data_IF_274811937340
#
_entry.id   IF_274811937340
#
_cell.length_a   1.000
_cell.length_b   1.000
_cell.length_c   1.000
_cell.angle_alpha   90.00
_cell.angle_beta   90.00
_cell.angle_gamma   90.00
#
_symmetry.space_group_name_H-M   'P 1'
#
loop_
_entity.id
_entity.type
_entity.pdbx_description
1 polymer ?
#
# COMPACT_ATOMS: atom_id res chain seq x y z
N UNK A 1 -18.09 -0.54 -8.86
CA UNK A 1 -18.77 -2.23 -8.24
C UNK A 1 -18.78 -3.70 -8.53
N UNK A 2 -18.10 -3.74 -9.77
CA UNK A 2 -17.22 -4.56 -10.40
C UNK A 2 -16.07 -5.14 -9.90
N UNK A 3 -14.95 -4.37 -9.56
CA UNK A 3 -13.51 -4.05 -9.04
C UNK A 3 -13.79 -4.91 -7.91
N UNK A 4 -14.59 -4.31 -6.78
CA UNK A 4 -14.80 -5.04 -5.25
C UNK A 4 -15.15 -6.13 -5.31
N UNK A 5 -15.89 -6.33 -5.82
CA UNK A 5 -16.30 -8.55 -6.38
C UNK A 5 -15.09 -8.96 -6.51
N UNK A 6 -14.42 -8.65 -7.49
CA UNK A 6 -12.64 -9.41 -7.65
C UNK A 6 -12.28 -9.02 -6.51
N UNK A 7 -11.96 -8.11 -5.64
CA UNK A 7 -11.18 -8.13 -4.85
C UNK A 7 -11.66 -8.89 -3.58
N UNK A 8 -13.32 -9.12 -3.51
CA UNK A 8 -13.61 -9.83 -2.64
C UNK A 8 -13.63 -11.21 -2.57
N UNK A 9 -13.50 -11.86 -3.47
CA UNK A 9 -13.63 -12.86 -4.61
C UNK A 9 -12.36 -13.73 -4.05
N UNK A 10 -11.00 -12.51 -4.07
CA UNK A 10 -9.72 -12.89 -3.90
C UNK A 10 -9.49 -13.08 -2.66
N UNK A 11 -10.17 -12.62 -1.73
CA UNK A 11 -9.93 -12.93 -0.35
C UNK A 11 -10.54 -13.85 -0.04
N UNK A 12 -11.87 -14.01 -0.41
CA UNK A 12 -12.47 -15.35 0.00
C UNK A 12 -11.67 -16.49 -0.41
N UNK A 13 -11.24 -16.63 -1.59
CA UNK A 13 -10.39 -17.39 -2.32
C UNK A 13 -9.08 -18.07 -1.66
N UNK A 14 -8.20 -17.01 -0.17
CA UNK A 14 -7.13 -17.39 0.68
C UNK A 14 -7.21 -18.95 1.09
N UNK A 15 -5.96 -19.31 1.19
CA UNK A 15 -5.81 -20.78 1.36
C UNK A 15 -5.42 -20.76 2.89
N UNK A 16 -5.09 -19.98 3.68
CA UNK A 16 -5.35 -19.72 5.02
C UNK A 16 -6.71 -19.65 5.31
N UNK A 17 -6.25 -20.14 7.18
CA UNK A 17 -7.56 -20.63 7.50
C UNK A 17 -8.28 -19.34 7.83
N UNK A 18 -9.92 -19.09 7.25
CA UNK A 18 -10.33 -17.55 7.28
C UNK A 18 -10.77 -17.78 8.76
N UNK A 19 -10.53 -18.54 9.84
CA UNK A 19 -10.53 -17.90 11.24
C UNK A 19 -9.62 -17.03 12.03
N UNK A 20 -8.50 -17.26 11.22
CA UNK A 20 -7.17 -16.60 11.61
C UNK A 20 -6.80 -15.12 10.93
N UNK A 21 -7.79 -14.94 10.22
CA UNK A 21 -7.95 -12.92 9.84
C UNK A 21 -9.33 -12.67 9.64
N UNK A 22 -9.50 -10.85 9.74
CA UNK A 22 -10.39 -10.35 9.49
C UNK A 22 -10.43 -9.20 8.19
N UNK A 23 -11.27 -8.82 7.70
CA UNK A 23 -11.35 -7.89 7.06
C UNK A 23 -12.28 -6.43 7.05
N UNK A 24 -11.72 -5.35 7.37
CA UNK A 24 -12.31 -4.33 7.69
C UNK A 24 -12.43 -3.51 6.46
N UNK A 25 -13.42 -3.12 5.97
CA UNK A 25 -13.99 -2.48 4.72
C UNK A 25 -14.65 -1.12 5.31
N UNK A 26 -14.00 -0.43 4.37
CA UNK A 26 -14.04 1.46 5.07
C UNK A 26 -14.30 2.10 4.16
N UNK A 27 -16.32 2.10 4.20
CA UNK A 27 -16.61 3.11 3.19
C UNK A 27 -16.47 4.21 3.15
N UNK A 28 -15.70 4.77 1.95
CA UNK A 28 -14.77 6.08 1.87
C UNK A 28 -15.31 7.53 1.34
N UNK A 29 -16.93 8.37 1.48
CA UNK A 29 -17.32 8.98 0.19
C UNK A 29 -19.07 8.80 1.37
N UNK A 30 -19.94 9.05 0.10
CA UNK A 30 -21.40 9.42 0.33
C UNK A 30 -22.58 7.76 0.69
N UNK A 31 -22.58 7.59 1.82
CA UNK A 31 -23.37 6.78 2.89
C UNK A 31 -24.53 6.18 2.05
N UNK A 32 -25.42 6.70 1.47
CA UNK A 32 -26.84 6.36 1.51
C UNK A 32 -26.74 5.47 0.13
N UNK A 33 -25.71 5.28 -1.00
CA UNK A 33 -25.32 4.33 -2.02
C UNK A 33 -24.97 3.18 -1.91
N UNK A 34 -24.50 3.13 -1.11
CA UNK A 34 -23.23 1.98 -0.99
C UNK A 34 -23.26 1.40 0.02
N UNK A 35 -24.10 1.42 1.50
CA UNK A 35 -24.21 0.71 2.95
C UNK A 35 -24.63 -0.59 2.04
N UNK A 36 -26.14 -0.44 1.71
CA UNK A 36 -27.06 -2.23 1.38
C UNK A 36 -26.25 -2.89 0.33
N UNK A 37 -25.38 -2.22 -0.83
CA UNK A 37 -24.94 -2.58 -1.70
C UNK A 37 -23.50 -3.83 -1.04
N UNK A 38 -22.46 -2.95 -0.06
CA UNK A 38 -22.00 -3.75 0.30
C UNK A 38 -21.89 -4.77 1.56
N UNK A 39 -23.29 -4.26 2.34
CA UNK A 39 -23.31 -5.69 2.82
C UNK A 39 -24.03 -7.02 2.51
N UNK A 40 -25.11 -6.65 1.02
CA UNK A 40 -25.04 -7.72 -0.18
C UNK A 40 -24.03 -8.63 -0.35
N UNK A 41 -22.92 -7.64 -0.90
CA UNK A 41 -21.93 -8.14 -1.25
C UNK A 41 -20.90 -9.09 -0.10
N UNK A 42 -20.82 -8.69 1.49
CA UNK A 42 -20.14 -9.04 2.13
C UNK A 42 -20.94 -10.93 1.82
N UNK A 43 -22.24 -10.76 2.81
CA UNK A 43 -23.46 -11.95 2.64
C UNK A 43 -22.80 -12.89 1.88
N UNK A 44 -22.65 -12.20 0.40
CA UNK A 44 -22.51 -12.77 -0.53
C UNK A 44 -21.24 -14.01 -1.11
N UNK A 45 -20.25 -13.35 -0.24
CA UNK A 45 -19.42 -13.91 -0.71
C UNK A 45 -17.74 -13.90 0.49
N UNK A 46 -18.62 -13.42 1.89
CA UNK A 46 -17.58 -13.42 2.94
C UNK A 46 -18.14 -14.05 3.92
N UNK A 47 -18.89 -15.23 3.70
CA UNK A 47 -20.00 -15.57 4.95
C UNK A 47 -19.36 -16.48 6.10
N UNK A 48 -18.07 -17.07 6.10
CA UNK A 48 -17.24 -17.62 7.30
C UNK A 48 -15.67 -16.99 7.33
N UNK A 49 -15.83 -15.54 6.71
CA UNK A 49 -14.95 -14.53 7.30
C UNK A 49 -15.43 -13.53 7.84
N UNK A 50 -14.26 -13.07 9.02
CA UNK A 50 -15.08 -11.97 10.42
C UNK A 50 -14.88 -10.89 9.45
N UNK A 51 -15.73 -9.93 9.02
CA UNK A 51 -15.64 -8.70 7.95
C UNK A 51 -16.76 -7.77 9.16
N UNK A 52 -15.76 -6.50 9.66
CA UNK A 52 -16.35 -5.24 10.13
C UNK A 52 -16.66 -4.04 9.00
N UNK A 53 -17.43 -3.28 8.92
CA UNK A 53 -17.90 -2.08 8.02
C UNK A 53 -17.79 -0.87 8.75
N UNK A 54 -17.12 0.32 8.78
CA UNK A 54 -16.97 1.35 8.59
C UNK A 54 -17.21 2.25 7.90
N UNK A 55 -17.60 3.59 8.31
CA UNK A 55 -18.31 4.51 7.17
C UNK A 55 -17.27 5.76 7.73
N UNK A 56 -17.31 6.54 6.55
CA UNK A 56 -16.49 7.98 6.87
C UNK A 56 -17.17 8.99 5.80
N UNK A 57 -17.50 10.28 6.20
CA UNK A 57 -17.99 10.86 5.30
C UNK A 57 -16.71 11.93 4.70
N UNK A 58 -15.37 11.74 5.38
CA UNK A 58 -14.52 12.28 4.97
C UNK A 58 -13.71 11.46 3.88
N UNK A 59 -14.00 12.29 2.45
CA UNK A 59 -13.30 11.64 1.71
C UNK A 59 -11.77 11.71 1.42
N UNK A 60 -10.98 10.90 2.15
CA UNK A 60 -9.69 10.76 1.80
C UNK A 60 -9.17 9.62 2.20
N UNK A 61 -8.57 8.76 1.25
CA UNK A 61 -7.63 7.28 1.14
C UNK A 61 -7.17 7.08 2.67
N UNK A 62 -6.23 8.18 2.99
CA UNK A 62 -5.27 8.35 4.16
C UNK A 62 -6.52 8.23 5.61
N UNK A 63 -7.41 8.94 5.67
CA UNK A 63 -8.41 8.45 6.27
C UNK A 63 -9.08 7.44 6.56
N UNK A 64 -9.75 6.66 5.71
CA UNK A 64 -9.92 5.04 5.94
C UNK A 64 -9.12 4.29 5.91
N UNK A 65 -8.03 4.17 5.80
CA UNK A 65 -6.05 3.20 6.23
C UNK A 65 -6.28 3.87 7.54
N UNK A 66 -6.89 4.96 8.26
CA UNK A 66 -6.40 5.00 9.29
C UNK A 66 -7.14 4.78 10.38
N UNK A 67 -8.75 4.60 10.04
CA UNK A 67 -9.99 3.89 11.11
C UNK A 67 -9.24 2.54 10.72
N UNK A 68 -8.84 2.08 9.54
CA UNK A 68 -8.62 1.07 9.38
C UNK A 68 -7.55 -0.02 10.21
N UNK A 69 -6.49 1.06 10.52
CA UNK A 69 -5.57 0.82 11.32
C UNK A 69 -6.25 1.10 13.16
N UNK A 70 -6.85 1.78 13.33
CA UNK A 70 -7.66 2.07 14.51
C UNK A 70 -8.30 0.88 15.08
N UNK A 71 -9.12 0.41 14.23
CA UNK A 71 -9.84 -0.83 14.45
C UNK A 71 -9.83 -1.92 14.30
N UNK A 72 -8.23 -2.48 14.08
CA UNK A 72 -7.68 -4.00 13.22
C UNK A 72 -7.61 -4.67 14.28
N UNK A 73 -8.18 -5.48 14.73
CA UNK A 73 -7.90 -6.51 16.09
C UNK A 73 -6.62 -7.43 15.94
N UNK A 74 -6.17 -7.82 14.91
CA UNK A 74 -5.27 -8.29 14.32
C UNK A 74 -3.88 -8.28 14.56
N UNK A 75 -2.52 -8.62 14.87
CA UNK A 75 -1.10 -8.61 15.38
C UNK A 75 -0.78 -7.79 13.78
N UNK A 76 -1.31 -8.14 12.90
CA UNK A 76 -0.42 -8.11 11.44
C UNK A 76 -1.68 -7.44 10.58
N UNK A 77 -1.01 -6.12 10.09
CA UNK A 77 -2.34 -5.64 8.92
C UNK A 77 -1.09 -5.67 7.50
N UNK A 78 -2.22 -5.69 6.73
CA UNK A 78 -2.01 -5.68 4.53
C UNK A 78 -3.06 -5.33 4.48
N UNK A 79 -2.62 -3.56 3.86
CA UNK A 79 -3.78 -2.81 2.51
C UNK A 79 -3.82 -3.28 1.82
N UNK A 80 -5.21 -3.33 0.75
CA UNK A 80 -5.39 -4.14 -0.34
C UNK A 80 -6.61 -2.74 -1.11
N UNK A 81 -6.03 -2.31 -1.61
CA UNK A 81 -6.79 -1.52 -2.51
C UNK A 81 -8.33 -1.89 -3.06
N UNK A 82 -9.44 -1.31 -3.33
CA UNK A 82 -10.82 -1.53 -3.58
C UNK A 82 -10.87 -2.22 -4.70
N UNK A 83 -10.08 -2.06 -6.12
CA UNK A 83 -10.09 -2.10 -7.35
C UNK A 83 -8.80 -3.41 -7.82
N UNK A 84 -7.85 -3.84 -6.68
CA UNK A 84 -6.95 -4.85 -6.96
C UNK A 84 -7.51 -6.20 -6.52
N UNK A 85 -6.86 -7.23 -6.66
CA UNK A 85 -7.12 -8.33 -6.34
C UNK A 85 -5.72 -8.91 -5.71
N UNK A 86 -5.80 -10.04 -4.82
CA UNK A 86 -4.59 -11.23 -4.43
C UNK A 86 -4.81 -12.44 -4.88
N UNK A 87 -3.63 -13.15 -5.70
CA UNK A 87 -3.15 -14.46 -5.46
C UNK A 87 -3.96 -15.22 -3.99
N UNK A 88 -4.09 -16.63 -4.42
CA UNK A 88 -5.11 -17.52 -3.54
C UNK A 88 -3.78 -17.53 -2.52
N UNK A 89 -2.85 -17.96 -2.62
CA UNK A 89 -1.75 -17.91 -1.25
C UNK A 89 -1.23 -16.51 -0.82
N UNK A 90 -1.61 -15.73 -1.10
CA UNK A 90 -1.12 -14.07 -0.57
C UNK A 90 -0.78 -14.35 0.97
N UNK A 91 -2.20 -14.50 1.73
CA UNK A 91 -1.96 -13.88 2.63
C UNK A 91 -1.42 -15.30 3.40
N UNK A 92 -1.59 -16.41 2.85
CA UNK A 92 -0.49 -17.54 3.73
C UNK A 92 0.76 -17.28 4.06
N UNK A 93 1.69 -17.23 2.55
CA UNK A 93 2.91 -17.01 2.46
C UNK A 93 3.38 -15.58 3.21
N UNK A 94 2.71 -14.41 3.10
CA UNK A 94 3.27 -13.75 4.11
C UNK A 94 3.12 -14.22 5.54
N UNK A 95 2.19 -14.65 6.06
CA UNK A 95 1.95 -14.85 7.62
C UNK A 95 3.07 -16.13 8.22
N UNK A 96 3.20 -17.48 7.16
CA UNK A 96 4.37 -17.85 7.14
C UNK A 96 5.59 -17.31 7.42
N UNK A 97 6.27 -16.31 6.68
CA UNK A 97 7.19 -15.72 7.01
C UNK A 97 7.06 -14.69 7.92
N UNK A 98 5.99 -14.00 8.33
CA UNK A 98 5.90 -13.09 9.26
C UNK A 98 5.83 -13.63 10.79
N UNK A 99 7.50 -13.60 11.25
CA UNK A 99 8.23 -13.87 12.54
C UNK A 99 8.12 -12.40 13.13
N UNK A 100 8.85 -12.36 14.47
CA UNK A 100 8.96 -11.24 15.76
C UNK A 100 9.34 -10.23 14.24
N UNK A 101 10.27 -10.38 13.88
CA UNK A 101 11.17 -8.83 13.34
C UNK A 101 11.77 -9.07 11.71
N UNK A 102 10.36 -9.90 11.25
CA UNK A 102 10.54 -9.95 9.29
C UNK A 102 9.33 -9.03 9.24
N UNK A 103 9.45 -8.54 7.80
CA UNK A 103 8.12 -8.22 6.77
C UNK A 103 8.33 -8.86 5.62
N UNK A 104 7.68 -9.54 5.63
CA UNK A 104 7.12 -10.04 4.33
C UNK A 104 7.04 -9.55 3.00
N UNK A 105 7.43 -9.66 2.17
CA UNK A 105 6.88 -8.77 0.88
C UNK A 105 6.67 -9.70 -0.03
N UNK A 106 5.41 -8.98 -1.07
CA UNK A 106 4.95 -10.13 -2.00
C UNK A 106 5.34 -9.59 -3.27
N UNK A 107 5.24 -9.78 -4.63
CA UNK A 107 5.37 -9.64 -6.10
C UNK A 107 3.95 -8.68 -6.31
N UNK A 108 3.98 -7.72 -7.07
CA UNK A 108 3.20 -6.69 -7.53
C UNK A 108 3.31 -7.35 -9.10
N UNK A 109 2.26 -7.89 -9.61
CA UNK A 109 1.77 -7.71 -11.28
C UNK A 109 0.40 -6.78 -11.58
N UNK A 110 1.33 -5.61 -11.86
CA UNK A 110 0.35 -4.59 -12.77
C UNK A 110 -0.16 -4.72 -14.12
N UNK A 111 -1.27 -4.84 -14.30
CA UNK A 111 -2.28 -5.35 -15.50
C UNK A 111 -3.09 -4.23 -15.85
N UNK A 112 -3.28 -3.77 -17.39
CA UNK A 112 -4.35 -3.05 -17.99
C UNK A 112 -5.35 -3.70 -17.94
N UNK A 113 -6.91 -2.93 -17.37
CA UNK A 113 -8.30 -2.99 -17.14
C UNK A 113 -8.93 -2.98 -18.45
N UNK A 114 -8.67 -2.95 -19.87
CA UNK A 114 -8.61 -2.82 -21.25
C UNK A 114 -8.93 -4.15 -21.40
N UNK A 115 -7.25 -4.70 -21.53
CA UNK A 115 -6.97 -6.02 -22.30
C UNK A 115 -6.37 -6.71 -21.40
N UNK A 116 -5.96 -6.57 -20.09
CA UNK A 116 -5.28 -7.25 -19.19
C UNK A 116 -3.66 -7.72 -19.36
N UNK A 117 -3.40 -6.50 -20.39
CA UNK A 117 -1.95 -6.85 -20.95
C UNK A 117 -0.93 -6.55 -19.75
N UNK A 118 -0.01 -7.60 -19.26
CA UNK A 118 0.67 -7.01 -17.99
C UNK A 118 1.66 -5.66 -17.81
N UNK A 119 1.91 -4.63 -16.99
CA UNK A 119 2.34 -3.45 -17.43
C UNK A 119 3.55 -3.69 -16.74
N UNK A 120 4.83 -2.88 -17.05
CA UNK A 120 6.13 -2.97 -16.14
C UNK A 120 4.97 -2.13 -15.12
N UNK A 121 5.97 -2.30 -14.12
CA UNK A 121 6.16 -1.55 -12.66
C UNK A 121 7.28 -1.97 -11.93
N UNK A 122 8.04 -0.92 -10.74
CA UNK A 122 8.76 -0.30 -10.70
C UNK A 122 9.49 -1.89 -9.61
N UNK A 123 8.19 -1.55 -8.51
CA UNK A 123 8.70 -2.94 -7.81
C UNK A 123 8.25 -4.53 -8.02
N UNK A 124 7.67 -4.47 -9.42
CA UNK A 124 7.88 -5.98 -9.66
C UNK A 124 9.20 -6.52 -10.37
N UNK A 125 9.96 -5.25 -11.01
CA UNK A 125 11.50 -5.00 -11.38
C UNK A 125 12.36 -5.71 -10.13
N UNK A 126 11.87 -4.89 -9.31
CA UNK A 126 12.95 -4.88 -7.67
C UNK A 126 12.56 -6.58 -7.20
N UNK A 127 11.24 -6.81 -7.53
CA UNK A 127 10.90 -8.37 -7.21
C UNK A 127 11.91 -9.33 -7.71
N UNK A 128 11.88 -9.20 -9.50
CA UNK A 128 12.68 -10.46 -10.21
C UNK A 128 14.23 -10.11 -9.83
N UNK A 129 14.73 -9.21 -9.15
CA UNK A 129 16.24 -8.90 -9.28
C UNK A 129 16.77 -9.52 -8.04
N UNK A 130 15.97 -9.02 -6.76
CA UNK A 130 15.65 -9.66 -5.99
C UNK A 130 15.44 -10.63 -4.83
N UNK A 131 14.10 -11.37 -5.53
CA UNK A 131 13.40 -12.32 -4.90
C UNK A 131 14.72 -13.48 -4.56
N UNK A 132 15.87 -13.59 -5.09
CA UNK A 132 17.23 -14.56 -4.37
C UNK A 132 17.81 -14.45 -3.03
N UNK A 133 17.66 -12.89 -3.01
CA UNK A 133 19.12 -12.03 -2.01
C UNK A 133 17.99 -12.52 -0.62
N UNK A 134 19.41 -13.32 0.30
CA UNK A 134 19.19 -13.56 1.60
C UNK A 134 18.93 -12.34 2.55
N UNK A 135 19.48 -11.40 2.40
CA UNK A 135 19.47 -9.64 2.86
C UNK A 135 18.94 -8.88 2.22
N UNK A 136 17.41 -8.64 2.62
CA UNK A 136 17.02 -6.78 2.56
C UNK A 136 17.32 -5.90 3.09
N UNK A 137 18.48 -5.12 2.44
CA UNK A 137 18.09 -3.64 3.24
C UNK A 137 17.08 -2.93 2.37
N UNK A 138 16.51 -2.16 3.67
CA UNK A 138 15.69 -0.89 3.35
C UNK A 138 15.59 -0.36 1.87
N UNK A 139 17.00 0.38 1.49
CA UNK A 139 17.70 0.66 0.30
C UNK A 139 17.58 -0.18 -0.70
N UNK A 140 17.96 -1.25 -0.82
CA UNK A 140 17.75 -2.19 -1.63
C UNK A 140 16.40 -2.64 -2.62
N UNK A 141 15.44 -2.59 -1.53
CA UNK A 141 13.49 -2.52 -1.99
C UNK A 141 13.11 -1.68 -1.51
N UNK A 142 13.54 -0.25 -1.66
CA UNK A 142 12.89 1.11 -1.58
C UNK A 142 11.36 1.47 -2.20
N UNK A 143 11.05 0.47 -3.51
CA UNK A 143 10.29 0.66 -3.95
C UNK A 143 9.26 0.33 -3.48
N UNK A 144 9.13 -0.49 -2.66
CA UNK A 144 8.26 -0.95 -1.08
C UNK A 144 7.90 0.07 -0.67
N UNK A 145 8.78 0.89 -0.01
CA UNK A 145 8.15 2.25 0.75
C UNK A 145 7.87 3.19 0.13
N UNK A 146 7.24 3.28 -1.42
CA UNK A 146 6.24 3.95 -2.02
C UNK A 146 4.83 3.47 -2.07
N UNK A 147 4.80 2.25 -0.99
CA UNK A 147 2.90 1.84 -1.23
C UNK A 147 2.93 0.78 0.00
N UNK A 148 1.92 0.87 0.72
CA UNK A 148 1.50 0.37 1.99
C UNK A 148 1.10 -1.15 1.73
N UNK A 149 0.82 -1.63 0.19
CA UNK A 149 0.13 -2.72 0.19
C UNK A 149 1.25 -3.45 -0.31
N UNK A 150 1.10 -4.75 -0.72
CA UNK A 150 1.99 -5.98 -1.03
C UNK A 150 3.25 -6.27 0.13
N UNK A 151 2.52 -6.02 1.57
CA UNK A 151 3.24 -6.67 2.65
C UNK A 151 2.47 -6.93 3.78
N UNK A 152 3.13 -7.53 4.99
CA UNK A 152 2.18 -8.05 6.08
C UNK A 152 3.14 -7.09 7.19
N UNK A 153 2.68 -6.11 8.00
CA UNK A 153 2.54 -5.07 8.81
C UNK A 153 2.86 -5.58 10.23
N UNK A 154 3.28 -5.90 11.30
CA UNK A 154 2.91 -6.05 12.30
C UNK A 154 2.84 -4.53 13.16
N UNK A 155 1.43 -5.08 13.92
CA UNK A 155 0.48 -3.29 14.55
C UNK A 155 1.58 -2.77 15.32
N UNK A 156 2.53 -3.21 15.71
CA UNK A 156 4.00 -2.52 16.57
C UNK A 156 4.74 -1.73 16.02
N UNK A 157 4.88 -1.70 14.79
CA UNK A 157 5.53 -1.45 13.92
C UNK A 157 4.83 -0.42 13.34
N UNK A 158 3.66 -0.31 13.29
CA UNK A 158 2.81 0.92 13.02
C UNK A 158 2.68 2.04 14.28
N UNK A 159 2.51 1.51 15.19
CA UNK A 159 2.35 1.81 16.47
C UNK A 159 1.21 3.60 16.45
N UNK A 160 1.45 4.28 16.85
CA UNK A 160 1.05 5.49 17.17
C UNK A 160 0.62 6.20 15.75
N UNK A 161 1.25 5.99 14.65
CA UNK A 161 1.51 6.64 13.19
C UNK A 161 0.80 6.28 12.40
N UNK A 162 0.19 7.25 11.63
CA UNK A 162 -0.93 7.03 10.65
C UNK A 162 -0.76 7.78 9.68
N UNK A 163 -1.49 7.96 8.13
CA UNK A 163 -1.11 8.35 7.11
C UNK A 163 -1.65 10.13 7.56
N UNK A 164 -0.73 10.70 7.21
CA UNK A 164 -1.22 11.99 6.90
C UNK A 164 -2.31 12.34 6.23
N UNK A 165 -3.14 12.83 6.62
CA UNK A 165 -4.54 13.60 5.97
C UNK A 165 -4.29 14.46 5.09
N UNK A 166 -3.36 15.33 4.80
CA UNK A 166 -3.30 16.62 4.54
C UNK A 166 -2.33 16.58 3.17
N UNK A 167 -1.80 15.26 2.91
CA UNK A 167 -1.25 14.91 1.91
C UNK A 167 -2.22 13.92 1.05
N UNK A 168 -2.21 14.22 -0.76
CA UNK A 168 -3.30 13.84 -1.50
C UNK A 168 -2.56 12.94 -2.63
N UNK A 169 -1.27 12.88 -2.51
CA UNK A 169 -0.23 12.41 -3.27
C UNK A 169 1.00 12.13 -2.28
N UNK A 170 1.33 11.26 -2.48
CA UNK A 170 2.59 10.48 -1.45
C UNK A 170 2.64 10.21 -0.24
N UNK A 171 1.52 10.43 0.52
CA UNK A 171 1.34 10.00 1.80
C UNK A 171 1.43 8.78 2.13
N UNK A 172 1.55 7.29 0.91
CA UNK A 172 2.08 6.35 1.24
C UNK A 172 3.05 6.05 1.48
N UNK A 173 3.94 6.96 0.49
CA UNK A 173 5.64 6.83 0.82
C UNK A 173 6.19 7.77 2.35
N UNK A 174 5.28 8.71 2.53
CA UNK A 174 5.19 9.13 4.29
C UNK A 174 4.91 8.49 5.06
N UNK A 175 3.88 7.85 5.11
CA UNK A 175 3.56 6.70 6.16
C UNK A 175 4.69 5.43 6.06
N UNK A 176 5.01 4.85 5.00
CA UNK A 176 5.88 3.96 4.89
C UNK A 176 7.65 4.37 5.16
N UNK A 177 7.82 5.97 4.95
CA UNK A 177 8.99 6.23 5.57
C UNK A 177 9.04 6.18 7.17
N UNK A 178 7.75 6.96 7.89
CA UNK A 178 7.54 7.41 9.40
C UNK A 178 7.70 5.71 10.10
N UNK A 179 7.22 4.88 9.19
CA UNK A 179 7.42 3.48 10.31
C UNK A 179 9.19 2.92 9.96
N UNK A 180 9.56 2.88 8.88
CA UNK A 180 10.88 2.64 8.91
C UNK A 180 11.82 2.41 9.86
N UNK A 181 11.91 3.04 10.54
CA UNK A 181 12.31 3.23 12.06
C UNK A 181 12.59 1.82 12.40
N UNK A 182 11.60 0.81 12.38
CA UNK A 182 10.86 -0.17 13.08
C UNK A 182 10.94 -1.65 12.49
N UNK A 183 11.55 -1.35 11.03
CA UNK A 183 11.15 -2.03 9.97
C UNK A 183 13.22 -2.70 10.01
N UNK A 184 13.42 -3.65 10.54
CA UNK A 184 14.34 -4.18 10.65
C UNK A 184 14.67 -5.07 9.65
N UNK A 185 14.56 -6.15 9.16
CA UNK A 185 14.11 -7.13 8.71
C UNK A 185 13.08 -7.28 7.70
N UNK A 186 13.54 -7.64 6.41
CA UNK A 186 12.25 -8.31 5.10
C UNK A 186 13.20 -9.40 4.15
N UNK A 187 11.91 -9.94 3.92
CA UNK A 187 11.93 -11.43 3.55
C UNK A 187 11.08 -11.57 2.03
N UNK A 188 11.03 -11.89 1.06
CA UNK A 188 10.67 -11.82 0.21
C UNK A 188 9.97 -13.42 0.16
N UNK A 189 8.26 -12.97 -0.29
CA UNK A 189 7.52 -14.20 -0.71
C UNK A 189 8.49 -15.53 -1.87
N UNK A 190 7.41 -16.52 -2.18
CA UNK A 190 7.68 -17.23 -3.60
C UNK A 190 6.73 -16.52 -4.68
N UNK A 191 7.19 -16.40 -5.83
CA UNK A 191 6.61 -15.97 -7.08
C UNK A 191 4.93 -16.35 -7.08
N UNK A 192 4.72 -17.59 -5.90
CA UNK A 192 2.80 -17.47 -5.88
C UNK A 192 2.29 -16.71 -5.21
N UNK A 193 2.58 -16.07 -4.38
CA UNK A 193 1.87 -14.84 -3.54
C UNK A 193 2.28 -13.37 -4.57
N UNK A 194 1.00 -13.20 -5.13
CA UNK A 194 1.41 -12.08 -6.01
C UNK A 194 0.01 -10.97 -5.68
N UNK A 195 0.10 -9.54 -5.57
CA UNK A 195 -0.75 -8.83 -5.75
C UNK A 195 -1.18 -7.92 -6.97
N UNK A 196 -2.17 -8.78 -7.28
CA UNK A 196 -2.10 -7.87 -8.75
C UNK A 196 -3.06 -6.49 -8.77
N UNK A 197 -2.19 -5.55 -9.20
CA UNK A 197 -2.72 -4.04 -9.51
C UNK A 197 -3.28 -4.04 -10.63
N UNK A 198 -4.28 -2.91 -10.56
CA UNK A 198 -5.10 -2.60 -11.57
C UNK A 198 -4.76 -1.62 -12.23
N UNK A 199 -4.56 -1.31 -13.82
CA UNK A 199 -4.26 -0.24 -13.93
C UNK A 199 -5.55 0.52 -14.76
N UNK A 200 -6.14 1.92 -14.34
CA UNK A 200 -7.32 2.70 -15.10
C UNK A 200 -6.70 3.67 -15.43
N UNK A 201 -7.64 3.40 -16.63
CA UNK A 201 -7.35 5.07 -17.90
C UNK A 201 -7.92 6.01 -16.76
N UNK A 202 -8.00 7.15 -16.34
CA UNK A 202 -8.22 8.45 -15.34
C UNK A 202 -8.16 8.12 -14.27
N UNK A 203 -7.12 7.33 -13.74
CA UNK A 203 -6.66 7.09 -12.30
C UNK A 203 -6.38 8.34 -11.85
N UNK A 204 -6.50 8.83 -10.35
CA UNK A 204 -6.07 9.92 -9.54
C UNK A 204 -4.30 10.52 -9.89
N UNK A 205 -3.41 9.20 -10.45
CA UNK A 205 -2.28 9.45 -11.05
C UNK A 205 -2.18 9.64 -12.29
N UNK A 206 -3.02 10.17 -13.05
CA UNK A 206 -2.88 9.96 -14.51
C UNK A 206 -3.61 11.74 -14.83
N UNK A 207 -3.60 12.32 -14.06
CA UNK A 207 -4.18 13.92 -14.36
C UNK A 207 -2.34 14.63 -14.19
N UNK A 208 -2.51 15.00 -15.35
CA UNK A 208 -1.65 16.16 -15.69
C UNK A 208 -2.03 17.52 -14.67
N UNK A 209 -0.68 17.89 -14.06
CA UNK A 209 -1.10 19.00 -12.63
C UNK A 209 -0.10 20.09 -13.61
N UNK A 210 -0.33 21.33 -13.23
CA UNK A 210 0.89 22.17 -13.32
C UNK A 210 2.47 22.32 -12.60
N UNK A 211 3.40 22.67 -13.33
CA UNK A 211 4.55 22.29 -13.01
C UNK A 211 4.79 23.05 -11.50
N UNK A 212 3.86 24.49 -11.07
CA UNK A 212 3.90 25.23 -9.53
C UNK A 212 3.39 24.59 -8.71
N UNK A 213 2.28 23.67 -9.31
CA UNK A 213 1.51 22.81 -8.38
C UNK A 213 2.57 21.91 -8.45
N UNK A 214 3.31 21.10 -8.64
CA UNK A 214 3.82 20.31 -8.72
C UNK A 214 5.59 20.41 -7.52
N UNK A 215 5.76 21.51 -8.23
CA UNK A 215 6.78 22.10 -6.86
C UNK A 215 6.50 22.48 -5.80
N UNK A 216 5.46 23.28 -5.48
CA UNK A 216 4.73 23.36 -4.21
C UNK A 216 4.54 22.30 -3.26
N UNK A 217 4.14 21.34 -4.19
CA UNK A 217 3.82 20.25 -3.38
C UNK A 217 5.10 19.08 -3.11
N UNK A 218 5.82 19.14 -4.11
CA UNK A 218 7.29 18.17 -3.57
C UNK A 218 7.86 19.16 -2.50
N UNK A 219 7.90 20.83 -2.34
CA UNK A 219 8.43 21.20 -1.10
C UNK A 219 7.51 20.86 -0.01
N UNK A 220 6.68 20.51 0.04
CA UNK A 220 5.64 19.97 1.23
C UNK A 220 6.18 18.95 1.55
N UNK A 221 6.56 17.67 0.92
CA UNK A 221 6.57 16.61 1.16
C UNK A 221 8.58 15.99 1.53
N UNK A 222 8.97 17.48 1.07
CA UNK A 222 10.58 17.58 1.82
C UNK A 222 10.39 18.03 2.84
N UNK A 223 9.72 18.80 3.27
CA UNK A 223 9.23 19.42 4.69
C UNK A 223 8.62 18.68 5.37
N UNK A 224 8.14 17.55 5.46
CA UNK A 224 7.78 16.54 6.06
C UNK A 224 8.21 15.51 6.40
N UNK A 225 9.26 14.97 5.31
CA UNK A 225 10.23 14.33 5.10
C UNK A 225 11.39 14.58 6.40
N UNK A 226 11.69 15.38 6.13
CA UNK A 226 12.51 16.29 7.22
C UNK A 226 12.06 16.17 8.56
N UNK A 227 11.19 16.50 8.69
CA UNK A 227 10.19 16.36 10.15
C UNK A 227 10.22 15.02 10.75
N UNK A 228 10.01 13.77 9.95
CA UNK A 228 10.14 12.99 10.26
C UNK A 228 11.88 12.21 11.03
N UNK A 229 12.19 12.86 9.77
CA UNK A 229 14.28 12.64 9.73
C UNK A 229 14.77 12.92 11.01
N UNK A 230 14.75 14.17 11.79
CA UNK A 230 14.39 14.98 12.52
C UNK A 230 14.10 14.56 14.26
N UNK A 231 12.97 14.02 14.00
CA UNK A 231 12.38 13.19 15.16
C UNK A 231 13.43 12.36 16.03
N UNK A 232 13.97 11.12 14.75
CA UNK A 232 14.55 10.20 15.36
C UNK A 232 15.99 10.29 14.67
N UNK A 233 16.75 10.96 14.24
CA UNK A 233 17.50 11.10 13.21
C UNK A 233 18.67 9.86 13.39
N UNK A 234 19.09 9.18 14.12
CA UNK A 234 19.49 7.71 14.40
C UNK A 234 19.13 6.44 13.98
N UNK A 235 17.98 6.28 14.33
CA UNK A 235 16.76 5.32 14.02
C UNK A 235 16.66 4.90 12.44
N UNK A 236 16.58 5.80 11.56
CA UNK A 236 15.98 5.48 10.15
C UNK A 236 17.53 5.51 9.58
N UNK A 237 17.11 4.77 8.19
CA UNK A 237 18.05 4.27 7.44
C UNK A 237 18.53 5.61 6.43
N UNK A 238 19.52 6.79 6.48
CA UNK A 238 19.55 7.17 5.93
C UNK A 238 19.54 7.43 4.28
N UNK A 239 20.40 5.84 3.70
CA UNK A 239 19.92 5.87 2.25
C UNK A 239 18.13 5.88 1.87
N UNK A 240 17.67 5.06 2.90
CA UNK A 240 16.19 5.17 2.12
C UNK A 240 15.78 6.48 1.98
N UNK A 241 16.25 7.28 3.12
CA UNK A 241 15.19 8.42 2.99
C UNK A 241 15.98 9.50 2.35
N UNK A 242 17.45 9.52 1.86
CA UNK A 242 18.15 9.89 0.33
C UNK A 242 17.51 9.57 -0.78
N UNK A 243 16.88 8.66 -1.15
CA UNK A 243 16.45 8.39 -2.20
C UNK A 243 14.90 9.39 -2.48
N UNK A 244 14.56 10.09 -1.57
CA UNK A 244 12.94 11.00 -1.51
C UNK A 244 13.18 12.05 -2.35
N UNK A 245 13.95 12.90 -1.48
CA UNK A 245 14.57 14.54 -2.30
C UNK A 245 14.90 14.14 -3.75
N UNK A 246 15.93 12.80 -4.36
CA UNK A 246 16.71 12.59 -5.32
C UNK A 246 15.35 12.00 -6.57
N UNK A 247 13.92 11.64 -6.15
CA UNK A 247 13.21 10.74 -6.84
C UNK A 247 12.38 11.97 -6.79
N UNK A 248 11.93 13.16 -6.19
CA UNK A 248 11.03 14.67 -6.55
C UNK A 248 12.14 15.18 -7.44
N UNK A 249 13.76 15.50 -7.55
CA UNK A 249 14.33 16.48 -8.25
C UNK A 249 14.65 15.52 -9.63
N UNK A 250 14.68 14.40 -9.52
CA UNK A 250 14.21 13.36 -10.96
C UNK A 250 12.68 13.77 -11.87
N UNK A 251 11.78 13.51 -11.11
CA UNK A 251 10.47 13.76 -11.09
C UNK A 251 10.18 15.19 -12.00
N UNK A 252 10.63 16.50 -11.36
CA UNK A 252 11.20 17.84 -11.60
C UNK A 252 11.65 17.85 -12.99
N UNK A 253 13.06 17.07 -12.69
CA UNK A 253 14.11 17.32 -14.37
C UNK A 253 13.03 16.93 -15.62
N UNK A 254 12.26 15.38 -15.23
CA UNK A 254 11.31 14.87 -16.64
C UNK A 254 10.35 15.54 -16.73
N UNK A 255 9.61 16.68 -15.82
CA UNK A 255 8.46 17.61 -15.63
C UNK A 255 9.06 18.65 -17.02
N UNK A 256 10.01 19.82 -16.51
CA UNK A 256 10.76 20.21 -17.29
C UNK A 256 11.37 20.07 -18.64
N UNK A 257 12.01 18.81 -18.90
CA UNK A 257 12.19 18.08 -20.51
C UNK A 257 10.94 18.24 -21.18
N UNK A 258 9.75 17.95 -20.45
CA UNK A 258 8.15 17.78 -21.23
C UNK A 258 7.76 18.73 -21.44
N UNK A 259 8.08 19.98 -21.39
CA UNK A 259 7.53 21.34 -21.31
C UNK A 259 8.35 21.50 -23.07
N UNK A 260 9.31 21.22 -23.37
CA UNK A 260 10.00 21.75 -24.05
C UNK A 260 10.19 20.72 -25.32
#
# INVERSE_FOLDING_TARGET
ASYLVDCLRSLQAQTIDHSVFEILIILNGPKESYEFFIQDLVKKYLNDIVVKVFYTDKASVSNARNIGIDNAAGKFLTFIDDDDYVSPTYLLEMYEIACENIVPLTNILAFNDLDNSIVEYGISTQYKLKCKDVHLSQYKVRAYFSVPVCKLIRKDIIGERRFNCCFKNSEDALFMLAISDKINDMAFTSSKAIYYRRIRNNSATTKKRSFFYLLGEDCKILIEVSKIWWGHPFEYNLWLFLTRPLALLKAMYYSFLNKY
#
